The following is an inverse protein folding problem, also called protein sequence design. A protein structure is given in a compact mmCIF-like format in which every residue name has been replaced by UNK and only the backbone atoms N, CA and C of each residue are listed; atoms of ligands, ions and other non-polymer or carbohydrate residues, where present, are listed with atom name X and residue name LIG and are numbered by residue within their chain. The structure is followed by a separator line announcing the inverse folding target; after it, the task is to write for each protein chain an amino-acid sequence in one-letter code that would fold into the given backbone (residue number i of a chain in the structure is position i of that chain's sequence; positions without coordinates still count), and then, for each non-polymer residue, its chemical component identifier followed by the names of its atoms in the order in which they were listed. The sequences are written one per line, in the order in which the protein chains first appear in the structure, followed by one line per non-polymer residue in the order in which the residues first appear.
data_IF_417779467286
#
_entry.id   IF_417779467286
#
_cell.length_a   1.000
_cell.length_b   1.000
_cell.length_c   1.000
_cell.angle_alpha   90.00
_cell.angle_beta   90.00
_cell.angle_gamma   90.00
#
_symmetry.space_group_name_H-M   'P 1'
#
loop_
_entity.id
_entity.type
_entity.pdbx_description
1 polymer ?
#
# COMPACT_ATOMS: atom_id res chain seq x y z
N UNK A 1 5.22 33.02 7.55
CA UNK A 1 4.88 32.93 8.63
C UNK A 1 3.79 31.47 8.62
N UNK A 2 4.41 30.48 9.06
CA UNK A 2 3.89 29.01 9.20
C UNK A 2 3.21 28.33 10.25
N UNK A 3 2.29 27.88 9.05
CA UNK A 3 0.91 27.58 9.59
C UNK A 3 0.76 26.38 10.51
N UNK A 4 1.32 26.53 11.67
CA UNK A 4 1.43 24.89 12.22
C UNK A 4 0.06 24.20 12.10
N UNK A 5 -0.54 23.17 11.49
CA UNK A 5 -1.45 22.30 11.25
C UNK A 5 -1.72 21.99 12.91
N UNK A 6 -2.66 21.91 13.55
CA UNK A 6 -3.07 21.15 14.92
C UNK A 6 -2.59 19.98 14.65
N UNK A 7 -2.41 19.50 15.97
CA UNK A 7 -1.94 17.85 15.80
C UNK A 7 -3.04 16.64 15.44
N UNK A 8 -1.97 16.11 14.42
CA UNK A 8 -3.37 15.13 13.36
C UNK A 8 -4.48 14.27 14.55
N UNK A 9 -5.27 14.54 14.21
CA UNK A 9 -6.39 13.65 15.17
C UNK A 9 -6.34 12.16 14.68
N UNK A 10 -7.51 11.25 15.18
CA UNK A 10 -6.93 9.58 14.78
C UNK A 10 -8.19 9.58 13.60
N UNK A 11 -9.00 10.67 13.67
CA UNK A 11 -10.25 10.83 12.99
C UNK A 11 -9.67 11.08 11.52
N UNK A 12 -8.59 12.07 11.51
CA UNK A 12 -8.03 12.42 9.72
C UNK A 12 -7.21 10.83 8.85
N UNK A 13 -7.42 10.07 10.02
CA UNK A 13 -6.74 8.69 9.29
C UNK A 13 -8.13 7.49 9.29
N UNK A 14 -9.42 7.98 9.85
CA UNK A 14 -10.63 7.28 9.44
C UNK A 14 -10.73 7.01 7.54
N UNK A 15 -11.52 5.56 7.67
CA UNK A 15 -11.74 5.39 6.22
C UNK A 15 -13.26 4.33 6.09
N UNK A 16 -14.11 4.37 5.34
CA UNK A 16 -15.17 3.15 5.05
C UNK A 16 -14.51 1.73 4.35
N UNK A 17 -14.61 1.23 5.91
CA UNK A 17 -13.78 -0.13 5.29
C UNK A 17 -14.94 -1.21 5.65
N UNK A 18 -15.74 -1.60 4.10
CA UNK A 18 -16.48 -2.74 4.38
C UNK A 18 -15.83 -4.36 4.87
N UNK A 19 -16.72 -4.62 5.62
CA UNK A 19 -16.01 -5.95 6.90
C UNK A 19 -15.24 -7.24 5.76
N UNK A 20 -16.52 -7.44 4.43
CA UNK A 20 -16.00 -8.46 3.60
C UNK A 20 -14.65 -8.21 2.70
N UNK A 21 -14.30 -6.65 2.33
CA UNK A 21 -13.10 -6.43 2.32
C UNK A 21 -11.69 -6.73 3.61
N UNK A 22 -12.23 -7.28 4.37
CA UNK A 22 -11.40 -7.44 5.51
C UNK A 22 -10.81 -9.24 5.38
N UNK A 23 -9.72 -9.59 4.95
CA UNK A 23 -8.99 -11.04 4.34
C UNK A 23 -9.06 -11.67 5.29
N UNK A 24 -10.06 -12.66 5.76
CA UNK A 24 -10.30 -13.61 6.78
C UNK A 24 -9.13 -14.64 7.15
N UNK A 25 -8.46 -14.86 6.04
CA UNK A 25 -7.48 -15.70 6.03
C UNK A 25 -6.58 -15.15 4.81
N UNK A 26 -5.37 -15.80 4.69
CA UNK A 26 -4.12 -15.35 3.54
C UNK A 26 -4.94 -16.11 2.45
N UNK A 27 -4.32 -16.04 1.14
CA UNK A 27 -4.82 -16.95 0.12
C UNK A 27 -3.64 -18.21 0.46
N UNK A 28 -4.19 -18.94 -0.87
CA UNK A 28 -3.24 -20.72 -0.55
C UNK A 28 -1.87 -20.61 -1.12
N UNK A 29 -1.65 -19.60 -1.84
CA UNK A 29 -0.35 -19.34 -2.80
C UNK A 29 -0.36 -17.81 -1.94
N UNK A 30 0.81 -17.72 -1.53
CA UNK A 30 0.97 -16.81 -0.92
C UNK A 30 1.15 -15.29 -1.77
N UNK A 31 2.25 -15.32 -2.85
CA UNK A 31 2.34 -14.46 -3.43
C UNK A 31 1.45 -14.43 -4.82
N UNK A 32 0.45 -14.75 -4.61
CA UNK A 32 -0.96 -14.60 -5.56
C UNK A 32 -1.53 -13.49 -5.01
N UNK A 33 -1.12 -12.64 -4.09
CA UNK A 33 -1.85 -11.44 -3.31
C UNK A 33 -1.64 -10.33 -4.46
N UNK A 34 -2.48 -9.18 -4.38
CA UNK A 34 -2.42 -8.01 -5.11
C UNK A 34 -1.81 -7.52 -4.30
N UNK A 35 -1.06 -6.56 -5.10
CA UNK A 35 -0.05 -5.44 -4.96
C UNK A 35 -0.55 -4.38 -5.23
N UNK A 36 -0.80 -3.05 -4.65
CA UNK A 36 -0.70 -1.50 -4.94
C UNK A 36 -0.12 -0.98 -4.84
N UNK A 37 0.64 -0.31 -6.23
CA UNK A 37 2.25 0.33 -6.27
C UNK A 37 1.78 1.75 -6.57
N UNK A 38 2.44 2.31 -5.15
CA UNK A 38 2.16 3.84 -5.77
C UNK A 38 3.64 4.61 -5.55
N UNK A 39 3.45 5.27 -6.92
CA UNK A 39 4.41 5.81 -7.46
C UNK A 39 5.06 7.08 -6.85
N UNK A 40 6.30 7.72 -6.73
CA UNK A 40 6.75 8.88 -6.15
C UNK A 40 5.66 10.24 -7.01
N UNK A 41 5.73 9.89 -8.39
CA UNK A 41 5.05 10.86 -9.49
C UNK A 41 4.38 9.57 -10.01
N UNK A 42 2.87 9.73 -10.36
CA UNK A 42 1.87 9.47 -11.07
C UNK A 42 0.81 8.39 -10.67
N UNK A 43 -0.06 8.14 -11.07
CA UNK A 43 -1.22 7.85 -10.60
C UNK A 43 -0.79 5.89 -10.00
N UNK A 44 -1.80 5.60 -8.73
CA UNK A 44 -1.75 4.47 -8.27
C UNK A 44 -2.04 3.17 -9.31
N UNK A 45 -1.07 2.19 -9.35
CA UNK A 45 -0.76 1.32 -10.30
C UNK A 45 -1.41 -0.81 -9.34
N UNK A 46 -2.15 -0.97 -9.83
CA UNK A 46 -2.68 -2.36 -9.53
C UNK A 46 -1.90 -3.40 -10.31
N UNK A 47 -1.18 -4.01 -9.21
CA UNK A 47 -0.06 -5.38 -9.75
C UNK A 47 -0.69 -6.64 -9.11
N UNK A 48 0.12 -7.62 -9.43
CA UNK A 48 0.40 -8.65 -8.61
C UNK A 48 1.80 -8.99 -7.65
N UNK A 49 1.81 -9.57 -6.71
CA UNK A 49 2.86 -9.36 -5.90
C UNK A 49 4.29 -10.37 -6.35
N UNK A 50 3.81 -11.12 -7.50
CA UNK A 50 4.84 -11.94 -8.14
C UNK A 50 5.52 -10.91 -9.08
N UNK A 51 5.18 -9.36 -9.18
CA UNK A 51 5.62 -8.55 -10.16
C UNK A 51 6.64 -7.57 -9.48
N UNK A 52 7.04 -8.10 -8.36
CA UNK A 52 7.32 -6.78 -7.26
C UNK A 52 8.90 -6.83 -7.90
N UNK A 53 9.46 -7.84 -8.48
CA UNK A 53 11.05 -7.77 -9.01
C UNK A 53 11.01 -6.87 -10.03
N UNK A 54 10.06 -6.81 -10.61
CA UNK A 54 9.62 -6.08 -12.00
C UNK A 54 10.26 -4.44 -11.41
N UNK A 55 9.73 -3.67 -10.38
CA UNK A 55 9.46 -2.39 -9.68
C UNK A 55 10.87 -2.10 -9.62
N UNK A 56 11.79 -2.93 -8.91
CA UNK A 56 12.94 -2.96 -8.24
C UNK A 56 14.07 -2.54 -9.09
N UNK A 57 14.88 -1.56 -8.45
CA UNK A 57 15.93 -1.68 -8.81
C UNK A 57 16.85 -2.22 -8.69
N UNK A 58 18.35 -2.36 -9.54
CA UNK A 58 19.50 -3.12 -9.19
C UNK A 58 20.24 -2.69 -8.47
N UNK A 59 20.18 -3.36 -7.26
CA UNK A 59 20.82 -2.42 -6.49
C UNK A 59 20.41 -2.14 -4.81
N UNK A 60 18.90 -2.43 -5.25
CA UNK A 60 18.02 -2.08 -3.66
C UNK A 60 17.87 -3.08 -3.05
N UNK A 61 17.75 -2.67 -1.69
CA UNK A 61 18.23 -3.64 -0.43
C UNK A 61 16.42 -3.92 0.24
N UNK A 62 16.32 -4.98 0.17
CA UNK A 62 15.04 -5.48 0.68
C UNK A 62 15.55 -5.94 2.04
N UNK A 63 14.48 -4.89 3.40
CA UNK A 63 14.69 -5.43 4.71
C UNK A 63 13.30 -6.00 5.49
#
# INVERSE_FOLDING_TARGET
MATTAPGAATADFDYPLPPERIAQRPLAERDASRLLHLPPAGPPEDRGFRELPAILRRGDLLV
#
